data_IF_704851292747
#
_entry.id   IF_704851292747
#
_cell.length_a   1.000
_cell.length_b   1.000
_cell.length_c   1.000
_cell.angle_alpha   90.00
_cell.angle_beta   90.00
_cell.angle_gamma   90.00
#
_symmetry.space_group_name_H-M   'P 1'
#
loop_
_entity.id
_entity.type
_entity.pdbx_description
1 polymer ?
#
# COMPACT_ATOMS: atom_id res chain seq x y z
N UNK A 1 24.07 8.79 25.55
CA UNK A 1 22.80 7.98 25.55
C UNK A 1 23.07 6.70 24.78
N UNK A 2 23.24 5.63 25.32
CA UNK A 2 23.05 4.56 24.17
C UNK A 2 22.01 4.32 23.50
N UNK A 3 22.40 3.74 22.52
CA UNK A 3 21.15 3.98 21.42
C UNK A 3 21.17 2.41 21.18
N UNK A 4 20.31 1.60 22.17
CA UNK A 4 20.09 0.18 22.82
C UNK A 4 19.49 -0.11 21.29
N UNK A 5 19.95 -0.99 20.39
CA UNK A 5 19.80 -1.52 19.28
C UNK A 5 18.91 -2.90 19.34
N UNK A 6 17.97 -3.13 19.00
CA UNK A 6 17.12 -4.80 18.92
C UNK A 6 17.17 -5.26 17.68
N UNK A 7 16.53 -6.38 17.73
CA UNK A 7 16.19 -6.87 16.35
C UNK A 7 14.88 -7.06 16.13
N UNK A 8 14.45 -6.66 14.55
CA UNK A 8 13.61 -6.71 14.05
C UNK A 8 13.52 -7.79 12.77
N UNK A 9 12.06 -8.06 12.51
CA UNK A 9 11.65 -8.76 11.23
C UNK A 9 11.21 -8.01 10.22
N UNK A 10 11.09 -7.79 8.80
CA UNK A 10 9.89 -6.82 8.08
C UNK A 10 10.21 -7.70 6.58
N UNK A 11 9.00 -7.48 6.29
CA UNK A 11 8.53 -7.85 4.88
C UNK A 11 9.27 -7.14 4.04
N UNK A 12 9.91 -8.04 2.79
CA UNK A 12 10.49 -7.49 1.77
C UNK A 12 9.62 -8.36 0.44
N UNK A 13 9.05 -7.13 -0.22
CA UNK A 13 8.12 -7.96 -1.61
C UNK A 13 9.33 -7.86 -3.01
N UNK A 14 9.03 -8.77 -3.34
CA UNK A 14 9.99 -9.24 -4.68
C UNK A 14 9.20 -9.05 -5.98
N UNK A 15 8.64 -8.38 -6.89
CA UNK A 15 7.78 -8.65 -8.05
C UNK A 15 8.47 -9.59 -9.10
N UNK A 16 7.26 -10.47 -9.70
CA UNK A 16 7.77 -11.55 -9.88
C UNK A 16 7.35 -11.14 -11.82
N UNK A 17 8.19 -11.90 -12.73
CA UNK A 17 8.05 -11.62 -14.19
C UNK A 17 7.10 -12.94 -14.71
N UNK A 18 7.42 -13.79 -13.72
CA UNK A 18 6.99 -15.28 -14.50
C UNK A 18 6.37 -16.27 -12.74
N UNK A 19 5.30 -16.93 -13.64
CA UNK A 19 5.21 -18.20 -12.06
C UNK A 19 4.21 -17.35 -12.45
N UNK A 20 3.51 -18.10 -11.07
CA UNK A 20 1.69 -18.60 -10.29
C UNK A 20 1.85 -17.45 -9.52
N UNK A 21 2.75 -16.30 -8.64
CA UNK A 21 2.66 -15.52 -7.90
C UNK A 21 3.32 -14.08 -8.30
N UNK A 22 2.88 -12.87 -8.21
CA UNK A 22 3.00 -12.00 -8.90
C UNK A 22 4.12 -10.80 -7.91
N UNK A 23 4.22 -11.22 -6.68
CA UNK A 23 4.67 -10.72 -6.21
C UNK A 23 5.25 -11.48 -4.85
N UNK A 24 6.66 -11.76 -4.95
CA UNK A 24 7.21 -13.23 -3.44
C UNK A 24 7.73 -11.95 -2.33
N UNK A 25 7.35 -13.35 -1.55
CA UNK A 25 7.70 -12.19 0.13
C UNK A 25 8.24 -12.83 1.13
N UNK A 26 9.54 -12.19 1.19
CA UNK A 26 10.88 -12.16 1.90
C UNK A 26 10.79 -11.83 3.85
N UNK A 27 10.94 -12.55 4.53
CA UNK A 27 11.30 -12.08 5.56
C UNK A 27 12.71 -11.61 6.22
N UNK A 28 13.03 -10.63 6.58
CA UNK A 28 14.38 -10.36 6.76
C UNK A 28 14.27 -9.55 8.02
N UNK A 29 15.33 -10.03 9.31
CA UNK A 29 15.94 -9.86 10.23
C UNK A 29 17.05 -8.92 10.05
N UNK A 30 16.97 -8.22 11.15
CA UNK A 30 18.10 -6.77 11.04
C UNK A 30 18.14 -5.95 11.86
N UNK A 31 19.54 -5.14 12.38
CA UNK A 31 19.27 -4.03 14.01
C UNK A 31 18.17 -3.27 13.35
N UNK A 32 16.78 -2.99 14.56
CA UNK A 32 16.41 -2.31 14.84
C UNK A 32 16.88 -0.78 15.65
N UNK A 33 17.03 0.09 14.98
CA UNK A 33 17.74 0.92 16.19
C UNK A 33 16.67 1.76 17.01
N UNK A 34 16.21 1.63 18.44
CA UNK A 34 15.08 2.50 18.90
C UNK A 34 14.93 3.42 19.30
N UNK A 35 14.18 4.09 18.79
CA UNK A 35 13.87 5.79 19.06
C UNK A 35 12.64 5.73 17.69
N UNK A 36 12.32 7.38 17.90
CA UNK A 36 11.04 7.56 17.07
C UNK A 36 11.39 8.62 16.22
N UNK A 37 12.92 9.88 16.81
CA UNK A 37 13.18 10.49 15.57
C UNK A 37 13.46 9.86 13.99
N UNK A 38 13.31 10.93 12.64
CA UNK A 38 13.73 10.53 11.62
C UNK A 38 14.87 9.38 11.24
N UNK A 39 16.14 10.11 11.78
CA UNK A 39 17.31 9.68 11.62
C UNK A 39 17.60 8.72 12.38
N UNK A 40 16.86 8.42 13.19
CA UNK A 40 17.01 6.87 13.81
C UNK A 40 16.17 5.49 13.28
N UNK A 41 14.47 5.95 12.38
CA UNK A 41 14.11 5.33 11.32
C UNK A 41 15.27 4.74 10.39
N UNK A 42 15.57 6.00 9.90
CA UNK A 42 16.53 5.88 8.54
C UNK A 42 17.80 5.12 8.98
N UNK A 43 18.54 4.67 10.35
CA UNK A 43 18.99 4.05 10.25
C UNK A 43 18.92 2.72 10.29
N UNK A 44 17.75 2.72 11.04
CA UNK A 44 17.25 1.06 10.81
C UNK A 44 17.02 0.47 9.26
N UNK A 45 16.18 1.26 8.38
CA UNK A 45 16.26 1.22 7.26
C UNK A 45 17.35 1.04 6.52
N UNK A 46 19.09 1.97 6.56
CA UNK A 46 20.41 0.97 6.22
C UNK A 46 20.33 -0.29 6.26
N UNK A 47 20.10 -0.83 7.68
CA UNK A 47 20.29 -1.89 8.20
C UNK A 47 19.32 -2.97 7.37
N UNK A 48 18.27 -2.80 7.22
CA UNK A 48 17.13 -2.93 6.23
C UNK A 48 17.94 -3.85 5.24
N UNK A 49 18.08 -2.67 3.70
CA UNK A 49 18.59 -2.85 2.84
C UNK A 49 19.98 -3.63 2.74
N UNK A 50 21.02 -3.14 3.79
CA UNK A 50 22.12 -4.20 3.89
C UNK A 50 21.97 -5.49 3.63
N UNK A 51 21.04 -5.74 4.98
CA UNK A 51 20.65 -7.41 5.09
C UNK A 51 20.07 -7.73 4.18
N UNK A 52 19.35 -7.13 2.87
CA UNK A 52 18.70 -7.51 2.06
C UNK A 52 19.53 -8.12 0.92
N UNK A 53 20.64 -6.76 0.87
CA UNK A 53 21.77 -7.00 -0.08
C UNK A 53 22.45 -8.20 0.01
N UNK A 54 23.06 -8.14 1.27
CA UNK A 54 24.52 -9.68 1.89
C UNK A 54 23.18 -10.73 1.60
N UNK A 55 22.10 -10.85 1.73
CA UNK A 55 20.69 -12.44 1.94
C UNK A 55 21.05 -12.54 0.25
N UNK A 56 21.31 -11.77 -0.78
CA UNK A 56 21.10 -11.66 -2.58
C UNK A 56 19.65 -12.33 -2.57
N UNK A 57 18.84 -10.93 -1.30
CA UNK A 57 17.63 -10.94 -2.12
C UNK A 57 17.01 -10.15 -2.71
N UNK A 58 17.78 -8.87 -3.03
CA UNK A 58 17.90 -7.97 -4.03
C UNK A 58 18.92 -7.56 -4.22
N UNK A 59 18.97 -6.72 -5.29
CA UNK A 59 20.28 -5.43 -5.44
C UNK A 59 20.19 -4.36 -5.42
N UNK A 60 18.73 -3.46 -5.66
CA UNK A 60 18.37 -2.32 -5.59
C UNK A 60 17.11 -1.80 -5.31
N UNK A 61 16.67 -2.55 -3.56
CA UNK A 61 15.62 -2.34 -2.78
C UNK A 61 15.54 -0.84 -2.84
N UNK A 62 14.07 -0.29 -2.84
CA UNK A 62 13.36 0.78 -2.69
C UNK A 62 12.74 0.57 -1.42
N UNK A 63 12.54 1.76 -0.45
CA UNK A 63 11.87 2.03 0.52
C UNK A 63 10.60 3.11 -0.12
N UNK A 64 9.34 2.40 0.34
CA UNK A 64 8.33 2.57 0.01
C UNK A 64 7.50 3.61 1.15
N UNK A 65 8.02 4.87 1.74
CA UNK A 65 7.23 5.63 3.46
C UNK A 65 8.12 7.01 3.27
N UNK A 66 7.78 7.50 3.74
CA UNK A 66 8.23 8.85 4.53
C UNK A 66 9.55 8.68 4.69
N UNK A 67 10.53 7.80 5.21
CA UNK A 67 11.67 7.55 6.07
C UNK A 67 12.46 7.18 4.50
N UNK A 68 12.07 6.56 3.31
CA UNK A 68 13.13 6.67 2.29
C UNK A 68 14.09 8.09 1.84
N UNK A 69 15.41 7.43 1.69
CA UNK A 69 16.40 8.17 1.22
C UNK A 69 16.46 8.51 -0.69
N UNK A 70 15.24 8.17 -0.91
CA UNK A 70 15.09 8.00 -2.71
C UNK A 70 13.99 9.08 -2.41
N UNK A 71 13.68 10.18 -2.88
CA UNK A 71 12.58 11.19 -3.44
C UNK A 71 11.21 10.14 -3.82
N UNK A 72 12.14 9.55 -4.78
CA UNK A 72 10.74 8.34 -5.14
C UNK A 72 9.85 7.62 -4.87
N UNK A 73 10.77 7.11 -3.68
CA UNK A 73 10.45 6.17 -2.09
C UNK A 73 9.15 6.96 -1.65
N UNK A 74 9.33 8.49 -1.26
CA UNK A 74 8.79 9.05 -0.67
C UNK A 74 7.48 9.84 -1.29
N UNK A 75 7.51 9.82 -2.68
CA UNK A 75 6.37 9.93 -3.65
C UNK A 75 5.41 9.33 -3.61
N UNK A 76 5.76 7.62 -3.61
CA UNK A 76 5.46 6.78 -3.48
C UNK A 76 4.56 6.37 -1.95
N UNK A 77 4.87 7.04 -1.17
CA UNK A 77 4.26 6.92 -0.25
C UNK A 77 2.47 7.05 -0.10
N UNK A 78 1.52 6.09 0.45
CA UNK A 78 0.09 6.48 0.18
C UNK A 78 -0.33 7.99 1.04
N UNK A 79 0.52 8.49 1.72
CA UNK A 79 0.64 9.20 2.12
C UNK A 79 0.62 10.62 1.47
N UNK A 80 1.55 10.75 0.09
CA UNK A 80 2.24 11.42 -0.84
C UNK A 80 2.10 11.13 -2.04
N UNK A 81 0.75 10.14 -2.38
CA UNK A 81 0.58 9.67 -3.65
C UNK A 81 -0.65 10.47 -4.47
N UNK A 82 -0.44 11.12 -4.84
CA UNK A 82 -1.64 12.62 -5.06
C UNK A 82 -2.62 11.77 -6.42
N UNK A 83 -3.79 11.98 -6.99
CA UNK A 83 -4.55 12.49 -7.67
C UNK A 83 -5.46 13.18 -7.66
N UNK A 84 -6.08 13.69 -8.72
CA UNK A 84 -6.99 14.92 -8.81
C UNK A 84 -8.36 14.50 -9.21
N UNK A 85 -8.96 15.43 -8.39
CA UNK A 85 -10.72 15.06 -8.67
C UNK A 85 -11.18 15.94 -10.02
N UNK A 86 -11.95 15.13 -10.68
CA UNK A 86 -11.86 15.76 -11.70
C UNK A 86 -13.18 16.94 -11.95
N UNK A 87 -13.14 17.76 -12.64
CA UNK A 87 -13.77 19.41 -12.47
C UNK A 87 -13.78 20.30 -11.30
N UNK A 88 -12.70 19.65 -10.45
CA UNK A 88 -11.90 20.31 -9.20
C UNK A 88 -10.33 20.55 -9.20
N UNK A 89 -10.02 21.85 -8.79
CA UNK A 89 -8.69 22.00 -8.05
C UNK A 89 -7.96 21.54 -7.30
N UNK A 90 -9.02 20.59 -6.54
CA UNK A 90 -9.13 19.62 -5.58
C UNK A 90 -8.18 18.51 -5.68
N UNK A 91 -6.90 18.16 -4.65
CA UNK A 91 -6.15 16.97 -4.85
C UNK A 91 -6.44 15.85 -4.26
N UNK A 92 -6.29 14.30 -3.74
CA UNK A 92 -6.40 13.66 -2.78
C UNK A 92 -5.30 12.68 -3.01
N UNK A 93 -5.14 11.75 -1.86
CA UNK A 93 -3.88 11.18 -1.44
C UNK A 93 -4.54 10.01 -1.62
N UNK A 94 -3.48 8.70 -2.07
CA UNK A 94 -4.07 7.19 -1.58
C UNK A 94 -4.62 7.06 -0.08
N UNK A 95 -3.91 7.72 0.69
CA UNK A 95 -4.03 7.87 2.22
C UNK A 95 -5.74 8.25 2.29
N UNK A 96 -6.60 9.37 1.93
CA UNK A 96 -7.53 10.49 1.80
C UNK A 96 -8.96 9.87 0.99
N UNK A 97 -8.52 9.18 0.09
CA UNK A 97 -9.18 8.24 -0.89
C UNK A 97 -9.94 6.70 -0.25
N UNK A 98 -8.49 6.26 0.42
CA UNK A 98 -8.86 5.25 0.97
C UNK A 98 -9.52 5.51 2.52
N UNK A 99 -9.06 6.14 3.51
CA UNK A 99 -10.17 6.64 4.26
C UNK A 99 -11.59 7.08 4.46
N UNK A 100 -12.28 7.97 3.29
CA UNK A 100 -13.03 8.25 2.89
C UNK A 100 -14.11 7.71 2.09
N UNK A 101 -13.15 6.57 1.95
CA UNK A 101 -14.22 5.17 1.25
C UNK A 101 -14.88 4.41 2.32
N UNK A 102 -14.36 4.09 3.29
CA UNK A 102 -15.25 3.57 4.40
C UNK A 102 -16.55 3.38 4.31
N UNK A 103 -16.97 2.68 5.03
CA UNK A 103 -18.78 2.23 5.39
C UNK A 103 -18.41 1.82 6.43
N UNK A 104 -19.02 2.58 7.56
CA UNK A 104 -19.26 1.43 8.72
C UNK A 104 -20.85 1.16 9.34
N UNK A 105 -20.98 -0.27 9.66
CA UNK A 105 -22.08 -0.96 10.65
C UNK A 105 -22.56 0.39 11.33
N UNK A 106 -23.94 0.61 11.03
CA UNK A 106 -24.92 1.35 12.19
C UNK A 106 -24.33 2.53 11.99
N UNK A 107 -23.90 3.52 10.79
CA UNK A 107 -23.40 4.94 10.67
C UNK A 107 -23.87 4.88 9.21
N UNK A 108 -25.08 5.88 9.07
CA UNK A 108 -25.71 6.53 8.26
C UNK A 108 -24.76 7.29 7.67
N UNK A 109 -24.10 8.26 8.21
CA UNK A 109 -23.48 9.15 7.60
C UNK A 109 -21.97 8.92 7.19
N UNK A 110 -21.96 7.49 7.14
CA UNK A 110 -20.50 6.98 6.72
C UNK A 110 -20.81 6.76 4.81
N UNK A 111 -20.43 7.02 4.14
CA UNK A 111 -18.99 7.19 4.31
C UNK A 111 -18.37 8.70 3.94
N UNK A 112 -17.52 8.83 4.92
CA UNK A 112 -17.13 10.62 5.17
C UNK A 112 -16.19 11.06 3.87
N UNK A 113 -17.41 11.10 2.92
CA UNK A 113 -16.49 12.35 1.04
C UNK A 113 -15.66 13.44 2.08
N UNK A 114 -16.13 13.68 2.62
CA UNK A 114 -15.34 15.37 3.37
C UNK A 114 -13.69 15.25 3.57
N UNK A 115 -13.19 13.79 4.06
CA UNK A 115 -12.02 13.25 4.26
C UNK A 115 -11.21 13.02 2.68
N UNK A 116 -11.53 13.56 2.04
CA UNK A 116 -10.99 13.05 0.80
C UNK A 116 -10.19 14.46 0.08
N UNK A 117 -10.48 15.49 0.50
CA UNK A 117 -9.84 16.88 0.62
C UNK A 117 -9.02 17.48 1.67
N UNK A 118 -8.71 16.32 2.73
CA UNK A 118 -7.78 16.86 4.32
C UNK A 118 -6.73 16.57 3.63
N UNK A 119 -6.06 16.98 4.87
CA UNK A 119 -4.19 16.25 4.48
C UNK A 119 -4.50 14.62 4.97
N UNK A 120 -3.63 13.71 4.47
CA UNK A 120 -3.16 12.28 4.79
C UNK A 120 -2.98 12.54 6.30
N UNK A 121 -2.90 13.23 7.30
CA UNK A 121 -2.21 12.94 8.18
C UNK A 121 -3.86 13.63 9.14
N UNK A 122 -4.62 14.10 8.66
CA UNK A 122 -6.19 14.56 9.29
C UNK A 122 -6.72 13.61 9.00
N UNK A 123 -7.14 12.84 7.37
CA UNK A 123 -7.73 11.99 7.11
C UNK A 123 -7.49 10.82 8.11
N UNK A 124 -6.08 10.41 8.14
CA UNK A 124 -5.66 9.04 9.57
C UNK A 124 -6.35 9.16 10.62
N UNK A 125 -6.22 10.70 11.18
CA UNK A 125 -6.52 10.64 12.61
C UNK A 125 -7.75 11.11 12.76
N UNK A 126 -8.90 11.12 11.96
CA UNK A 126 -10.46 11.82 11.73
C UNK A 126 -10.94 10.36 13.13
N UNK A 127 -11.21 11.61 14.26
CA UNK A 127 -12.34 10.44 15.11
C UNK A 127 -13.28 10.15 14.96
N UNK A 128 -14.21 10.10 13.63
CA UNK A 128 -15.16 9.56 13.13
C UNK A 128 -14.64 8.19 12.47
N UNK A 129 -13.76 8.00 12.04
CA UNK A 129 -13.02 6.40 11.75
C UNK A 129 -12.68 5.64 13.24
N UNK A 130 -12.52 5.78 14.31
CA UNK A 130 -12.32 5.01 15.47
C UNK A 130 -13.34 4.49 15.80
N UNK A 131 -12.99 3.53 16.58
CA UNK A 131 -13.66 2.20 17.19
C UNK A 131 -15.41 1.52 16.52
N UNK A 132 -15.17 1.94 15.27
CA UNK A 132 -16.40 1.61 14.43
C UNK A 132 -15.96 -0.12 13.33
N UNK A 133 -16.91 -0.59 13.60
CA UNK A 133 -16.60 -1.65 12.62
C UNK A 133 -17.36 -1.46 11.05
N UNK A 134 -16.08 -2.25 10.06
CA UNK A 134 -16.14 -1.72 8.95
C UNK A 134 -17.14 -2.53 8.30
N UNK A 135 -18.19 -1.82 7.28
CA UNK A 135 -18.95 -3.07 6.85
C UNK A 135 -18.46 -3.05 5.56
N UNK A 136 -18.12 -1.96 4.42
CA UNK A 136 -17.48 -2.19 3.44
C UNK A 136 -16.62 -1.13 2.51
N UNK A 137 -16.09 -1.11 1.60
CA UNK A 137 -15.72 0.16 1.05
C UNK A 137 -16.70 0.76 -0.26
N UNK A 138 -16.80 2.10 -0.41
CA UNK A 138 -17.71 2.70 -1.12
C UNK A 138 -16.96 3.92 -2.02
N UNK A 139 -16.46 3.34 -3.45
CA UNK A 139 -15.69 4.04 -4.33
C UNK A 139 -16.78 4.64 -5.08
N UNK A 140 -17.06 5.88 -4.51
CA UNK A 140 -18.03 6.56 -5.84
C UNK A 140 -19.34 5.59 -6.53
N UNK A 141 -19.72 5.58 -5.44
CA UNK A 141 -21.34 4.31 -5.75
C UNK A 141 -20.34 2.99 -6.29
N UNK A 142 -19.71 2.88 -5.74
CA UNK A 142 -19.04 1.46 -6.75
C UNK A 142 -18.82 0.82 -5.48
N UNK A 143 -19.07 -0.10 -4.73
CA UNK A 143 -19.07 -0.97 -3.50
C UNK A 143 -18.30 -1.53 -3.72
N UNK A 144 -17.22 -1.95 -2.55
CA UNK A 144 -16.19 -2.94 -2.54
C UNK A 144 -16.59 -4.23 -1.35
N UNK A 145 -16.38 -5.09 -1.84
CA UNK A 145 -16.58 -5.98 -0.32
C UNK A 145 -14.88 -6.18 0.27
N UNK A 146 -15.30 -6.36 1.98
CA UNK A 146 -14.11 -6.48 2.08
C UNK A 146 -12.75 -7.60 2.29
N UNK A 147 -13.32 -8.60 0.89
CA UNK A 147 -12.67 -9.88 0.87
C UNK A 147 -12.52 -9.86 -0.51
N UNK A 148 -11.32 -9.77 -1.37
CA UNK A 148 -9.98 -10.23 -0.49
C UNK A 148 -9.72 -9.04 -0.02
N UNK A 149 -8.62 -9.04 1.31
CA UNK A 149 -8.94 -8.11 2.06
C UNK A 149 -7.96 -6.87 1.88
N UNK A 150 -7.09 -6.85 1.14
CA UNK A 150 -6.47 -6.01 0.50
C UNK A 150 -6.77 -5.34 -1.04
N UNK A 151 -7.44 -6.03 -1.28
CA UNK A 151 -8.18 -5.64 -3.23
C UNK A 151 -8.02 -4.31 -3.11
N UNK A 152 -9.28 -3.54 -2.42
CA UNK A 152 -9.66 -2.27 -2.58
C UNK A 152 -8.19 -1.54 -2.62
N UNK A 153 -7.24 -1.49 -1.38
CA UNK A 153 -6.29 -0.74 -1.23
C UNK A 153 -5.07 -0.94 -2.43
N UNK A 154 -4.97 -2.08 -2.83
CA UNK A 154 -4.55 -2.12 -4.07
C UNK A 154 -4.95 -1.78 -5.37
N UNK A 155 -5.90 -1.94 -5.63
CA UNK A 155 -6.73 -0.93 -6.40
C UNK A 155 -6.43 0.34 -6.89
N UNK A 156 -7.09 1.29 -5.61
CA UNK A 156 -6.91 2.56 -5.41
C UNK A 156 -5.41 2.93 -5.67
N UNK A 157 -4.32 2.17 -5.30
CA UNK A 157 -2.88 2.27 -5.09
C UNK A 157 -2.48 2.70 -6.56
N UNK A 158 -2.50 1.90 -6.86
CA UNK A 158 -2.72 1.44 -8.62
C UNK A 158 -2.97 2.32 -9.80
N UNK A 159 -4.46 2.35 -9.07
CA UNK A 159 -5.49 2.89 -9.81
C UNK A 159 -5.07 4.97 -9.41
N UNK A 160 -4.26 5.14 -8.86
CA UNK A 160 -3.59 6.27 -8.74
C UNK A 160 -2.26 6.46 -9.11
N UNK A 161 -1.80 5.56 -9.39
CA UNK A 161 -0.15 5.79 -9.67
C UNK A 161 -0.31 5.52 -11.14
N UNK A 162 -1.07 4.78 -11.56
CA UNK A 162 -1.38 4.55 -13.10
C UNK A 162 -1.60 5.89 -13.87
N UNK A 163 -2.95 6.43 -13.51
CA UNK A 163 -3.90 7.49 -13.98
C UNK A 163 -3.13 9.21 -13.89
N UNK A 164 -2.23 9.26 -12.58
CA UNK A 164 -1.99 10.68 -11.86
C UNK A 164 -0.94 10.49 -11.88
N UNK A 165 0.15 9.42 -12.37
CA UNK A 165 1.98 9.54 -11.99
C UNK A 165 3.09 8.65 -12.54
N UNK A 166 2.41 8.63 -13.92
CA UNK A 166 3.17 7.88 -15.10
C UNK A 166 4.97 8.00 -14.89
N UNK A 167 5.21 9.51 -14.49
CA UNK A 167 6.46 9.46 -14.30
C UNK A 167 7.37 8.72 -13.13
N UNK A 168 6.68 8.44 -11.86
CA UNK A 168 6.96 7.65 -10.88
C UNK A 168 6.94 6.25 -11.21
N UNK A 169 6.25 5.88 -12.13
CA UNK A 169 5.83 4.76 -12.12
C UNK A 169 7.17 3.95 -13.23
N UNK A 170 7.38 4.40 -14.13
CA UNK A 170 8.41 4.63 -14.70
C UNK A 170 9.65 4.32 -14.46
N UNK A 171 9.78 4.74 -13.13
CA UNK A 171 11.23 5.10 -12.28
C UNK A 171 11.47 3.37 -11.45
N UNK A 172 10.02 3.10 -10.82
CA UNK A 172 10.10 2.13 -10.46
C UNK A 172 10.35 0.96 -10.72
N UNK A 173 10.36 0.88 -12.65
CA UNK A 173 11.36 -0.23 -13.18
C UNK A 173 12.91 -0.57 -12.37
N UNK A 174 13.58 0.36 -12.22
CA UNK A 174 14.90 0.80 -11.50
C UNK A 174 15.30 -0.20 -10.16
N UNK A 175 13.95 -1.06 -9.67
CA UNK A 175 14.30 -1.74 -8.17
C UNK A 175 13.86 -2.64 -8.19
N UNK A 176 14.07 -3.72 -7.53
CA UNK A 176 14.02 -5.07 -7.79
C UNK A 176 13.20 -5.70 -6.29
N UNK A 177 13.17 -5.00 -5.73
CA UNK A 177 12.27 -5.07 -4.53
C UNK A 177 12.11 -3.79 -3.10
N UNK A 178 10.60 -4.31 -3.18
CA UNK A 178 10.39 -3.02 -2.24
C UNK A 178 9.86 -3.21 -0.99
N UNK A 179 9.71 -2.15 0.17
CA UNK A 179 10.29 -2.24 1.44
C UNK A 179 9.11 -1.28 2.30
N UNK A 180 8.36 -1.33 3.54
CA UNK A 180 8.10 -0.43 4.38
C UNK A 180 8.50 -0.44 5.84
N UNK A 181 9.44 0.20 6.51
CA UNK A 181 10.24 0.32 7.54
C UNK A 181 9.15 0.17 8.71
N UNK A 182 7.73 0.78 8.36
CA UNK A 182 7.00 1.49 9.30
C UNK A 182 5.88 0.07 9.57
N UNK A 183 6.01 -0.95 8.48
CA UNK A 183 4.64 -1.88 8.33
C UNK A 183 4.82 -2.70 8.90
N UNK A 184 4.21 -2.94 9.56
CA UNK A 184 3.99 -4.51 10.90
C UNK A 184 2.84 -5.15 10.39
N UNK A 185 3.26 -6.00 9.72
CA UNK A 185 2.31 -7.16 9.27
C UNK A 185 1.28 -7.90 10.37
N UNK A 186 1.85 -7.92 11.63
CA UNK A 186 0.93 -8.39 12.41
C UNK A 186 -0.25 -7.23 13.06
N UNK A 187 0.12 -6.10 12.67
CA UNK A 187 -1.45 -5.35 12.99
C UNK A 187 -1.91 -4.42 11.72
N UNK A 188 -1.44 -4.19 10.41
CA UNK A 188 -1.80 -4.40 9.50
C UNK A 188 -1.70 -4.72 8.22
N UNK A 189 -2.74 -5.11 7.57
CA UNK A 189 -2.62 -6.19 6.08
C UNK A 189 -2.34 -5.04 4.88
N UNK A 190 -2.66 -3.89 4.76
CA UNK A 190 -2.65 -3.42 3.45
C UNK A 190 -1.14 -2.57 3.50
N UNK A 191 -0.26 -2.34 2.85
CA UNK A 191 0.80 -1.89 2.46
C UNK A 191 1.29 -1.59 1.10
N UNK A 192 1.75 -0.20 1.00
CA UNK A 192 2.42 0.57 0.27
C UNK A 192 3.42 -0.10 -0.57
N UNK A 193 4.72 -0.92 -0.31
CA UNK A 193 5.24 -1.52 -0.71
C UNK A 193 5.03 -2.57 -1.77
N UNK A 194 4.19 -3.49 -1.14
CA UNK A 194 3.27 -4.76 -1.91
C UNK A 194 3.25 -3.93 -2.99
N UNK A 195 2.10 -3.16 -3.06
CA UNK A 195 0.80 -2.35 -3.91
C UNK A 195 2.05 -1.86 -4.85
N UNK A 196 3.36 -1.49 -4.52
CA UNK A 196 4.05 -1.37 -6.12
C UNK A 196 5.04 -2.25 -6.51
N UNK A 197 5.48 -3.34 -5.60
CA UNK A 197 5.85 -4.81 -6.25
C UNK A 197 4.20 -5.37 -7.26
N UNK A 198 3.33 -5.44 -6.67
CA UNK A 198 1.86 -5.84 -7.31
C UNK A 198 2.01 -4.66 -8.66
N UNK A 199 2.36 -3.44 -8.74
CA UNK A 199 2.09 -3.05 -10.54
C UNK A 199 3.01 -3.23 -10.57
N UNK A 200 4.19 -3.40 -10.52
CA UNK A 200 5.68 -3.59 -11.57
C UNK A 200 5.14 -5.01 -11.68
N UNK A 201 4.93 -5.99 -11.27
CA UNK A 201 4.97 -7.43 -11.81
C UNK A 201 3.77 -7.10 -12.97
N UNK A 202 2.64 -6.51 -12.42
CA UNK A 202 1.04 -6.99 -13.49
C UNK A 202 1.94 -6.23 -14.75
N UNK A 203 2.91 -4.96 -14.89
CA UNK A 203 3.41 -4.66 -15.71
C UNK A 203 4.34 -5.32 -17.12
N UNK A 204 4.82 -6.35 -15.98
CA UNK A 204 6.08 -6.94 -16.77
C UNK A 204 5.48 -8.23 -17.50
N UNK A 205 3.77 -8.93 -17.06
CA UNK A 205 3.13 -9.94 -17.68
C UNK A 205 2.32 -9.47 -18.58
N UNK A 206 2.47 -8.45 -19.64
CA UNK A 206 2.07 -8.34 -20.90
C UNK A 206 0.84 -6.83 -20.24
N UNK A 207 1.23 -5.75 -18.87
CA UNK A 207 0.53 -4.50 -19.00
C UNK A 207 -0.92 -4.80 -18.54
N UNK A 208 -1.30 -5.71 -18.09
CA UNK A 208 -2.34 -6.08 -17.34
C UNK A 208 -3.12 -5.14 -16.37
N UNK A 209 -2.45 -4.18 -15.96
CA UNK A 209 -2.65 -2.77 -15.48
C UNK A 209 -4.06 -1.95 -16.23
N UNK A 210 -4.11 -2.03 -17.19
CA UNK A 210 -4.81 -0.84 -18.37
C UNK A 210 -6.23 -1.64 -18.43
N UNK A 211 -6.37 -2.71 -17.79
CA UNK A 211 -7.96 -3.67 -17.49
C UNK A 211 -8.74 -3.40 -16.77
N UNK A 212 -8.08 -2.69 -15.83
CA UNK A 212 -8.79 -2.15 -14.85
C UNK A 212 -8.20 -0.30 -14.47
N UNK A 213 -7.47 -0.02 -15.15
CA UNK A 213 -6.90 1.10 -14.75
C UNK A 213 -7.55 2.39 -15.96
N UNK A 214 -7.92 1.68 -17.37
CA UNK A 214 -8.52 2.50 -18.27
C UNK A 214 -9.71 3.25 -18.29
N UNK A 215 -10.12 4.44 -18.18
CA UNK A 215 -11.33 5.40 -17.80
C UNK A 215 -11.73 5.12 -18.82
N UNK A 216 -12.32 4.26 -20.34
CA UNK A 216 -12.63 3.77 -21.26
C UNK A 216 -13.73 2.51 -20.74
N UNK A 217 -13.39 2.02 -19.88
CA UNK A 217 -13.92 0.63 -19.56
C UNK A 217 -14.54 1.08 -18.11
N UNK A 218 -16.34 0.33 -18.07
CA UNK A 218 -16.69 1.19 -16.97
C UNK A 218 -16.40 0.63 -15.67
N UNK A 219 -16.32 1.35 -14.56
CA UNK A 219 -15.75 1.36 -13.61
C UNK A 219 -16.13 -0.69 -12.81
N UNK A 220 -17.21 -1.06 -12.84
CA UNK A 220 -17.72 -2.33 -12.49
C UNK A 220 -16.78 -3.04 -13.13
N UNK A 221 -17.06 -3.16 -14.48
CA UNK A 221 -15.83 -4.02 -15.32
C UNK A 221 -14.85 -3.88 -15.08
N UNK A 222 -13.93 -2.75 -14.61
CA UNK A 222 -12.61 -2.89 -13.75
C UNK A 222 -12.08 -3.41 -13.17
N UNK A 223 -13.20 -3.04 -12.17
CA UNK A 223 -13.55 -3.90 -10.96
C UNK A 223 -12.72 -5.23 -10.77
N UNK A 224 -14.32 -5.85 -11.66
CA UNK A 224 -14.25 -7.31 -11.99
C UNK A 224 -12.79 -7.84 -12.70
N UNK A 225 -12.25 -6.91 -13.94
CA UNK A 225 -10.85 -7.58 -14.27
C UNK A 225 -9.68 -7.50 -13.22
N UNK A 226 -9.94 -6.50 -12.05
CA UNK A 226 -8.73 -6.47 -11.33
C UNK A 226 -8.84 -7.65 -10.56
N UNK A 227 -10.15 -7.68 -9.99
CA UNK A 227 -10.70 -9.00 -9.35
C UNK A 227 -10.35 -10.70 -9.64
N UNK A 228 -10.55 -10.85 -11.43
CA UNK A 228 -10.36 -12.05 -11.74
C UNK A 228 -8.92 -11.76 -11.65
N UNK A 229 -8.10 -11.32 -11.87
CA UNK A 229 -6.18 -10.47 -12.40
C UNK A 229 -5.67 -11.53 -11.08
N UNK A 230 -6.57 -10.73 -9.56
CA UNK A 230 -5.61 -11.18 -8.60
C UNK A 230 -5.76 -12.35 -8.02
N UNK A 231 -7.55 -13.06 -8.58
CA UNK A 231 -7.46 -14.29 -7.89
C UNK A 231 -6.80 -15.49 -8.97
N UNK A 232 -6.36 -15.11 -9.68
CA UNK A 232 -5.48 -16.16 -10.98
C UNK A 232 -3.96 -16.22 -10.27
N UNK A 233 -3.72 -15.63 -9.56
CA UNK A 233 -2.18 -15.75 -8.68
C UNK A 233 -2.32 -16.32 -7.40
N UNK A 234 -1.20 -17.19 -7.14
CA UNK A 234 -1.18 -17.30 -5.81
C UNK A 234 -1.02 -16.15 -4.83
N UNK A 235 -1.50 -15.64 -3.86
CA UNK A 235 -1.55 -13.75 -2.80
C UNK A 235 -0.56 -14.67 -1.85
N UNK A 236 0.01 -14.12 -1.52
CA UNK A 236 0.74 -13.93 0.27
C UNK A 236 -0.70 -13.53 1.22
N UNK A 237 -1.37 -14.22 1.53
CA UNK A 237 -2.46 -13.95 2.75
C UNK A 237 -1.68 -13.17 4.00
N UNK A 238 -0.84 -13.85 4.52
CA UNK A 238 0.30 -13.29 4.99
C UNK A 238 0.00 -14.41 6.37
N UNK A 239 0.92 -15.20 7.06
CA UNK A 239 1.17 -16.36 7.91
C UNK A 239 0.63 -15.29 9.20
N UNK A 240 -0.82 -16.24 9.28
CA UNK A 240 -1.25 -16.46 10.80
C UNK A 240 -2.78 -15.75 10.69
N UNK A 241 -3.06 -14.81 10.00
CA UNK A 241 -4.52 -14.07 10.47
C UNK A 241 -6.04 -14.94 9.75
N UNK A 242 -5.69 -15.78 9.71
CA UNK A 242 -7.00 -16.82 9.43
C UNK A 242 -8.18 -16.82 10.83
N UNK A 243 -7.74 -16.23 11.99
CA UNK A 243 -8.76 -16.59 13.20
C UNK A 243 -8.61 -15.67 14.43
N UNK A 244 -8.40 -14.17 14.02
CA UNK A 244 -8.46 -12.95 15.14
C UNK A 244 -8.13 -11.46 14.18
N UNK A 245 -9.55 -11.27 13.42
CA UNK A 245 -9.38 -10.29 12.80
C UNK A 245 -10.82 -9.41 13.29
N UNK A 246 -10.16 -8.74 14.02
CA UNK A 246 -10.89 -7.35 14.60
C UNK A 246 -10.81 -6.48 13.59
N UNK A 247 -11.86 -6.10 13.01
CA UNK A 247 -12.05 -4.86 12.11
C UNK A 247 -10.80 -3.29 11.72
N UNK A 248 -10.67 -3.23 13.21
CA UNK A 248 -9.80 -2.49 13.33
C UNK A 248 -8.61 -2.08 12.54
N UNK A 249 -7.68 -3.65 11.95
CA UNK A 249 -6.14 -3.46 11.72
C UNK A 249 -6.37 -3.38 9.61
N UNK A 250 -7.66 -2.75 9.40
CA UNK A 250 -7.12 -2.11 8.05
C UNK A 250 -6.61 -1.11 8.05
N UNK A 251 -5.84 -0.12 9.15
CA UNK A 251 -5.31 0.83 8.79
C UNK A 251 -4.15 1.05 7.85
N UNK A 252 -3.65 1.85 6.97
CA UNK A 252 -2.89 2.72 6.27
C UNK A 252 -1.24 2.91 7.28
N UNK A 253 -0.02 2.69 6.47
CA UNK A 253 0.73 2.63 7.32
C UNK A 253 1.13 3.81 7.68
N UNK A 254 2.30 4.31 8.67
CA UNK A 254 2.78 5.19 9.47
C UNK A 254 3.79 5.86 7.93
#
# INVERSE_FOLDING_TARGET
>A
MTNSIGKATRLVFIPKKDGNILVEVKEVTFDWHKGMSFQVRQRSLLSLHENIKNQGIAKNPLEISSKSFVDLGVKLSAFNLEGTIPNKSSKFTVETIFQSSKVFKNDPNSPYRDILTKSSREAKQDERLKDKILDHFDYFDLRWELEPKTAFYDWIYINVLENYNKDLAEKIMHYDAFTDIEFNHKKSINCQAYSVALYKALEWRGGLIKDFTDSKIPKEQRKENFLAIIKDFDKYEGKGMAEKINHQELLPLE
#
